data_IF_614544624602
#
_entry.id   IF_614544624602
#
_cell.length_a   1.000
_cell.length_b   1.000
_cell.length_c   1.000
_cell.angle_alpha   90.00
_cell.angle_beta   90.00
_cell.angle_gamma   90.00
#
_symmetry.space_group_name_H-M   'P 1'
#
loop_
_entity.id
_entity.type
_entity.pdbx_description
1 polymer ?
#
# COMPACT_ATOMS: atom_id res chain seq x y z
N UNK A 1 -16.98 -31.69 -14.61
CA UNK A 1 -15.99 -32.57 -14.33
C UNK A 1 -14.68 -31.56 -13.55
N UNK A 2 -14.74 -30.25 -13.80
CA UNK A 2 -14.25 -29.56 -12.50
C UNK A 2 -14.69 -29.55 -11.20
N UNK A 3 -16.13 -29.75 -10.80
CA UNK A 3 -16.36 -29.64 -9.58
C UNK A 3 -16.34 -30.98 -8.99
N UNK A 4 -16.51 -32.05 -9.34
CA UNK A 4 -16.37 -33.11 -8.69
C UNK A 4 -14.27 -33.60 -8.35
N UNK A 5 -13.51 -32.75 -8.66
CA UNK A 5 -12.43 -32.87 -8.34
C UNK A 5 -12.10 -32.31 -7.24
N UNK A 6 -12.88 -31.22 -6.57
CA UNK A 6 -12.95 -30.18 -5.41
C UNK A 6 -14.79 -30.90 -4.79
N UNK A 7 -14.47 -31.73 -4.83
CA UNK A 7 -16.03 -31.86 -4.14
C UNK A 7 -15.97 -33.10 -3.22
N UNK A 8 -16.77 -33.18 -2.14
CA UNK A 8 -17.27 -34.22 -1.22
C UNK A 8 -18.92 -34.50 -1.34
N UNK A 9 -19.15 -35.32 -0.56
CA UNK A 9 -20.90 -35.70 -0.46
C UNK A 9 -21.27 -35.59 0.60
N UNK A 10 -22.16 -34.71 1.33
CA UNK A 10 -22.94 -34.67 2.35
C UNK A 10 -24.15 -35.42 2.44
N UNK A 11 -24.51 -36.16 3.07
CA UNK A 11 -25.86 -37.21 3.39
C UNK A 11 -26.06 -36.53 4.84
N UNK A 12 -27.24 -35.73 4.58
CA UNK A 12 -28.13 -35.10 5.79
C UNK A 12 -28.56 -36.37 7.17
N UNK A 13 -29.17 -37.36 6.02
CA UNK A 13 -29.60 -38.77 7.27
C UNK A 13 -28.60 -38.78 8.08
N UNK A 14 -27.40 -38.78 7.96
CA UNK A 14 -26.17 -39.30 8.77
C UNK A 14 -25.51 -38.20 9.30
N UNK A 15 -25.61 -37.04 9.03
CA UNK A 15 -24.98 -35.59 9.03
C UNK A 15 -23.64 -36.28 9.17
N UNK A 16 -23.52 -36.59 7.70
CA UNK A 16 -21.88 -36.52 7.68
C UNK A 16 -21.21 -36.41 5.78
N UNK A 17 -20.23 -35.46 6.13
CA UNK A 17 -19.61 -35.62 4.81
C UNK A 17 -18.59 -36.91 4.57
N UNK A 18 -18.73 -37.31 3.33
CA UNK A 18 -17.77 -38.67 2.51
C UNK A 18 -16.83 -38.21 2.04
N UNK A 19 -15.35 -38.13 1.72
CA UNK A 19 -14.74 -37.72 0.87
C UNK A 19 -14.90 -38.48 -0.84
N UNK A 20 -14.58 -37.55 -1.80
CA UNK A 20 -15.28 -37.64 -3.34
C UNK A 20 -16.69 -37.28 -3.71
N UNK A 21 -16.85 -36.81 -4.14
CA UNK A 21 -18.33 -37.34 -5.59
C UNK A 21 -19.14 -38.38 -5.74
N UNK A 22 -19.93 -38.53 -4.31
CA UNK A 22 -20.30 -39.84 -4.64
C UNK A 22 -22.14 -40.01 -4.48
N UNK A 23 -23.13 -40.86 -4.94
CA UNK A 23 -24.69 -40.81 -5.34
C UNK A 23 -24.96 -40.75 -4.42
N UNK A 24 -26.11 -40.24 -3.66
CA UNK A 24 -27.07 -40.43 -2.99
C UNK A 24 -27.22 -39.36 -1.54
N UNK A 25 -26.22 -38.19 -2.26
CA UNK A 25 -26.22 -36.85 -1.23
C UNK A 25 -25.68 -35.57 -2.19
N UNK A 26 -25.64 -34.98 -0.80
CA UNK A 26 -25.27 -33.27 -1.67
C UNK A 26 -23.80 -33.36 -1.94
N UNK A 27 -23.49 -32.62 -3.01
CA UNK A 27 -21.96 -32.24 -2.94
C UNK A 27 -21.75 -31.08 -2.20
N UNK A 28 -20.38 -30.86 -1.53
CA UNK A 28 -19.95 -29.82 -0.94
C UNK A 28 -18.62 -29.80 -1.41
N UNK A 29 -18.01 -28.29 -1.52
CA UNK A 29 -17.05 -28.00 -1.51
C UNK A 29 -16.25 -27.92 -0.84
N UNK A 30 -15.21 -29.15 -0.52
CA UNK A 30 -14.23 -28.92 0.55
C UNK A 30 -12.72 -29.43 0.41
N UNK A 31 -12.53 -29.54 -0.85
CA UNK A 31 -11.07 -29.81 -1.13
C UNK A 31 -9.97 -31.23 -0.94
N UNK A 32 -10.84 -31.88 -0.75
CA UNK A 32 -10.43 -33.06 -0.44
C UNK A 32 -9.37 -33.89 -0.28
N UNK A 33 -10.03 -34.18 -2.08
CA UNK A 33 -8.98 -34.77 -2.85
C UNK A 33 -7.65 -34.30 -3.48
N UNK A 34 -7.38 -32.74 -3.05
CA UNK A 34 -6.48 -31.94 -3.38
C UNK A 34 -5.56 -31.89 -1.81
N UNK A 35 -6.20 -31.79 -0.89
CA UNK A 35 -5.58 -31.64 0.77
C UNK A 35 -5.33 -32.29 1.47
N UNK A 36 -5.90 -33.74 1.10
CA UNK A 36 -5.80 -34.87 1.87
C UNK A 36 -5.55 -35.96 1.00
N UNK A 37 -5.90 -36.30 -0.22
CA UNK A 37 -5.09 -37.66 -1.06
C UNK A 37 -4.45 -36.87 -2.02
N UNK A 38 -3.73 -35.32 -2.02
CA UNK A 38 -2.94 -35.02 -3.18
C UNK A 38 -2.64 -36.05 -4.62
N UNK A 39 -4.33 -35.23 -4.91
CA UNK A 39 -4.65 -35.45 -6.38
C UNK A 39 -4.13 -34.17 -7.22
N UNK A 40 -3.21 -33.63 -7.00
CA UNK A 40 -2.55 -32.35 -7.02
C UNK A 40 -2.05 -32.16 -5.93
N UNK A 41 -0.49 -31.52 -6.27
CA UNK A 41 0.41 -30.96 -4.93
C UNK A 41 0.35 -29.65 -4.73
N UNK A 42 -0.78 -28.92 -4.84
CA UNK A 42 -1.03 -27.29 -4.13
C UNK A 42 -0.10 -26.96 -2.94
N UNK A 43 -0.47 -27.63 -1.73
CA UNK A 43 0.30 -27.12 -0.27
C UNK A 43 1.30 -26.86 -0.65
N UNK A 44 1.98 -27.90 -1.38
CA UNK A 44 3.92 -27.79 -1.67
C UNK A 44 4.09 -26.81 -2.54
N UNK A 45 3.32 -26.65 -3.93
CA UNK A 45 3.20 -25.47 -4.76
C UNK A 45 3.16 -23.76 -3.89
N UNK A 46 2.18 -24.05 -2.95
CA UNK A 46 1.29 -22.59 -2.55
C UNK A 46 2.61 -22.07 -1.09
N UNK A 47 3.38 -23.62 -0.69
CA UNK A 47 4.50 -23.57 0.52
C UNK A 47 5.50 -22.79 -0.14
N UNK A 48 5.78 -23.22 -1.20
CA UNK A 48 7.38 -22.39 -2.08
C UNK A 48 7.18 -21.46 -2.55
N UNK A 49 5.95 -21.18 -3.00
CA UNK A 49 5.57 -19.86 -4.18
C UNK A 49 5.91 -18.93 -2.53
N UNK A 50 5.24 -18.85 -1.37
CA UNK A 50 4.87 -18.15 -0.47
C UNK A 50 6.60 -17.95 0.68
N UNK A 51 6.78 -18.94 0.56
CA UNK A 51 8.47 -18.74 0.99
C UNK A 51 9.27 -17.85 0.06
N UNK A 52 9.22 -18.52 -1.15
CA UNK A 52 10.25 -17.20 -2.13
C UNK A 52 9.38 -15.96 -2.29
N UNK A 53 8.26 -15.35 -2.33
CA UNK A 53 7.74 -14.10 -2.20
C UNK A 53 7.86 -13.54 -1.01
N UNK A 54 8.21 -13.98 0.17
CA UNK A 54 8.44 -13.45 1.38
C UNK A 54 9.96 -13.39 1.51
N UNK A 55 10.94 -13.98 0.82
CA UNK A 55 12.13 -13.50 0.72
C UNK A 55 12.40 -12.38 -0.17
N UNK A 56 11.29 -12.90 -1.27
CA UNK A 56 11.80 -11.71 -2.51
C UNK A 56 11.40 -10.47 -1.89
N UNK A 57 10.19 -10.21 -1.24
CA UNK A 57 9.59 -9.00 -0.90
C UNK A 57 9.85 -8.48 0.34
N UNK A 58 10.59 -9.41 1.26
CA UNK A 58 11.58 -8.95 2.62
C UNK A 58 10.16 -9.33 3.50
N UNK A 59 9.24 -9.57 3.61
CA UNK A 59 7.79 -9.51 4.64
C UNK A 59 6.62 -11.01 3.87
N UNK A 60 5.76 -11.12 4.92
CA UNK A 60 4.86 -12.05 4.05
C UNK A 60 3.58 -11.32 3.27
N UNK A 61 3.64 -12.33 2.22
CA UNK A 61 2.66 -12.07 1.05
C UNK A 61 1.45 -12.85 0.85
N UNK A 62 1.01 -12.28 0.32
CA UNK A 62 -0.49 -13.12 0.05
C UNK A 62 -0.85 -13.13 -1.76
N UNK A 63 -0.92 -14.29 -2.00
CA UNK A 63 -0.74 -14.71 -3.74
C UNK A 63 -2.32 -14.89 -3.93
N UNK A 64 -2.92 -14.56 -5.80
CA UNK A 64 -3.80 -15.22 -6.25
C UNK A 64 -3.28 -15.79 -7.37
N UNK A 65 -3.56 -17.07 -7.41
CA UNK A 65 -3.35 -17.88 -8.60
C UNK A 65 -4.41 -18.67 -9.11
N UNK A 66 -4.41 -19.98 -10.17
CA UNK A 66 -5.19 -20.26 -10.54
C UNK A 66 -4.69 -21.87 -10.79
N UNK A 67 -6.14 -22.70 -10.88
CA UNK A 67 -5.23 -24.04 -11.13
C UNK A 67 -6.27 -24.97 -11.51
N UNK A 68 -5.53 -25.50 -13.44
CA UNK A 68 -6.69 -25.79 -14.50
C UNK A 68 -5.93 -27.73 -13.77
N UNK A 69 -7.16 -28.28 -14.06
CA UNK A 69 -7.30 -29.57 -13.71
C UNK A 69 -8.42 -30.35 -14.18
N UNK A 70 -8.47 -29.99 -15.61
CA UNK A 70 -9.53 -30.80 -16.79
C UNK A 70 -8.74 -31.94 -16.77
N UNK A 71 -10.31 -32.85 -17.08
CA UNK A 71 -9.42 -34.13 -17.40
C UNK A 71 -8.81 -34.35 -18.68
N UNK A 72 -7.58 -34.94 -18.74
CA UNK A 72 -6.87 -35.38 -20.06
C UNK A 72 -6.32 -34.63 -20.22
N UNK A 73 -5.96 -33.36 -19.05
CA UNK A 73 -4.69 -32.16 -19.82
C UNK A 73 -3.66 -32.67 -18.51
N UNK A 74 -2.53 -32.07 -19.00
CA UNK A 74 -1.50 -31.89 -17.76
C UNK A 74 -1.96 -30.91 -16.53
N UNK A 75 -2.20 -31.02 -15.45
CA UNK A 75 -2.60 -30.16 -14.53
C UNK A 75 -1.34 -29.31 -14.57
N UNK A 76 -1.96 -27.94 -14.03
CA UNK A 76 -1.07 -27.14 -14.39
C UNK A 76 -1.75 -25.74 -13.06
N UNK A 77 -0.78 -25.05 -12.96
CA UNK A 77 -0.77 -23.77 -11.78
C UNK A 77 -0.36 -22.71 -12.39
N UNK A 78 -1.29 -21.47 -12.20
CA UNK A 78 -0.67 -20.32 -12.92
C UNK A 78 -0.74 -19.40 -11.66
N UNK A 79 0.48 -18.63 -11.09
CA UNK A 79 0.05 -17.97 -10.33
C UNK A 79 0.19 -16.45 -11.04
N UNK A 80 -1.22 -15.70 -10.49
CA UNK A 80 -1.52 -14.55 -11.35
C UNK A 80 -1.48 -13.34 -10.48
N UNK A 81 -0.79 -13.06 -9.27
CA UNK A 81 -0.68 -12.12 -8.47
C UNK A 81 0.35 -12.09 -7.22
N UNK A 82 1.15 -11.67 -6.83
CA UNK A 82 1.74 -11.73 -5.82
C UNK A 82 1.74 -10.12 -4.54
N UNK A 83 2.08 -10.12 -3.80
CA UNK A 83 1.57 -8.90 -3.22
C UNK A 83 1.77 -8.95 -1.83
N UNK A 84 2.58 -8.10 -1.22
CA UNK A 84 2.86 -8.11 0.48
C UNK A 84 1.16 -8.15 1.22
N UNK A 85 1.55 -9.42 2.24
CA UNK A 85 0.06 -9.59 2.88
C UNK A 85 0.17 -7.96 4.24
N UNK A 86 -1.46 -7.77 4.08
CA UNK A 86 -1.66 -6.38 4.62
C UNK A 86 -1.73 -7.14 6.23
N UNK A 87 -0.70 -6.63 7.42
CA UNK A 87 -0.75 -6.94 8.62
C UNK A 87 -1.57 -6.16 9.13
N UNK A 88 -2.60 -6.41 9.43
CA UNK A 88 -3.53 -5.91 10.78
C UNK A 88 -3.04 -5.12 11.41
N UNK A 89 -2.51 -4.14 11.77
CA UNK A 89 -1.81 -3.47 12.46
C UNK A 89 -2.80 -3.52 14.29
N UNK A 90 -2.73 -3.91 15.13
CA UNK A 90 -3.67 -4.21 16.23
C UNK A 90 -4.25 -2.82 16.36
N UNK A 91 -5.48 -2.45 16.60
CA UNK A 91 -6.35 -1.98 16.91
C UNK A 91 -6.38 -0.64 17.97
N UNK A 92 -4.89 0.26 17.75
CA UNK A 92 -4.40 1.03 18.41
C UNK A 92 -5.27 2.10 18.71
N UNK A 93 -6.07 2.36 19.68
CA UNK A 93 -7.05 3.57 19.63
C UNK A 93 -5.99 4.75 19.17
N UNK A 94 -5.71 5.51 18.23
CA UNK A 94 -5.07 7.03 18.20
C UNK A 94 -5.58 7.95 18.62
N UNK A 95 -5.84 8.82 19.74
CA UNK A 95 -6.71 9.93 19.86
C UNK A 95 -5.76 11.19 19.54
N UNK A 96 -6.41 12.11 18.32
CA UNK A 96 -5.72 13.38 18.26
C UNK A 96 -5.98 14.43 18.98
N UNK A 97 -5.30 15.17 19.34
CA UNK A 97 -5.71 16.00 20.33
C UNK A 97 -5.83 17.26 19.54
N UNK A 98 -6.79 17.87 19.97
CA UNK A 98 -7.10 19.85 19.35
C UNK A 98 -5.49 20.37 19.42
N UNK A 99 -5.32 20.35 20.43
CA UNK A 99 -3.60 21.09 20.12
C UNK A 99 -2.24 20.42 19.53
N UNK A 100 -2.84 19.40 19.06
CA UNK A 100 -1.95 18.80 18.05
C UNK A 100 -2.24 18.88 16.58
N UNK A 101 -3.55 19.23 16.43
CA UNK A 101 -4.16 19.89 15.17
C UNK A 101 -3.94 21.31 14.79
N UNK A 102 -3.39 22.27 16.06
CA UNK A 102 -2.96 23.71 16.29
C UNK A 102 -1.32 23.85 15.96
N UNK A 103 -1.06 23.18 16.25
CA UNK A 103 0.81 22.56 15.80
C UNK A 103 1.13 22.08 14.42
N UNK A 104 0.24 21.37 14.09
CA UNK A 104 0.84 20.78 12.52
C UNK A 104 1.06 21.96 11.71
N UNK A 105 1.78 21.11 10.81
CA UNK A 105 2.17 21.81 9.88
C UNK A 105 1.43 20.98 8.25
N UNK A 106 0.82 19.67 8.60
CA UNK A 106 0.08 19.18 7.44
C UNK A 106 -1.59 18.35 8.61
N UNK A 107 -2.62 18.48 7.84
CA UNK A 107 -3.68 18.27 8.78
C UNK A 107 -4.40 17.60 7.33
N UNK A 108 -5.08 16.91 8.03
CA UNK A 108 -6.40 16.11 6.96
C UNK A 108 -7.40 15.20 7.46
N UNK A 109 -8.63 15.38 6.95
CA UNK A 109 -9.85 14.75 6.74
C UNK A 109 -10.09 13.10 6.13
N UNK A 110 -8.79 13.30 5.15
CA UNK A 110 -8.74 12.04 4.06
C UNK A 110 -8.08 11.53 4.30
N UNK A 111 -7.44 10.10 5.50
CA UNK A 111 -6.21 9.70 6.01
C UNK A 111 -6.80 8.23 6.05
N UNK A 112 -5.76 7.45 5.81
CA UNK A 112 -5.45 5.97 5.79
C UNK A 112 -5.04 5.47 6.27
N UNK A 113 -4.99 4.39 7.02
CA UNK A 113 -4.19 3.32 7.96
C UNK A 113 -5.07 4.40 9.19
N UNK A 114 -4.01 3.29 10.39
CA UNK A 114 -4.22 3.36 11.69
C UNK A 114 -2.85 3.60 12.67
N UNK A 115 -2.44 4.33 13.25
CA UNK A 115 -1.28 4.08 13.84
C UNK A 115 -0.02 5.50 14.07
N UNK A 116 0.68 5.35 14.99
CA UNK A 116 1.56 6.55 14.89
C UNK A 116 2.72 6.36 14.36
N UNK A 117 3.64 7.11 13.96
CA UNK A 117 4.96 7.05 13.36
C UNK A 117 5.75 8.06 13.81
N UNK A 118 7.09 8.15 14.86
CA UNK A 118 7.27 9.03 15.72
C UNK A 118 9.35 8.85 15.19
N UNK A 119 10.01 7.82 13.66
CA UNK A 119 11.04 7.47 13.71
C UNK A 119 11.69 8.64 12.01
N UNK A 120 10.57 9.25 11.70
CA UNK A 120 11.24 9.32 10.61
C UNK A 120 11.42 12.04 10.65
N UNK A 121 12.70 11.70 10.58
CA UNK A 121 13.19 13.32 10.78
C UNK A 121 13.05 13.85 8.76
N UNK A 122 12.98 13.01 7.90
CA UNK A 122 13.39 13.43 7.03
C UNK A 122 12.17 13.78 5.60
N UNK A 123 11.87 14.77 5.21
CA UNK A 123 10.51 15.24 4.68
C UNK A 123 11.25 15.78 3.25
N UNK A 124 10.96 15.15 2.09
CA UNK A 124 11.14 15.36 0.46
C UNK A 124 9.44 15.85 0.32
N UNK A 125 9.63 17.00 -0.42
CA UNK A 125 8.26 17.60 -0.95
C UNK A 125 8.85 18.20 -2.38
N UNK A 126 7.67 18.38 -3.57
CA UNK A 126 7.74 19.04 -4.35
C UNK A 126 7.63 20.15 -4.19
N UNK A 127 8.26 20.85 -4.70
CA UNK A 127 8.36 22.54 -4.49
C UNK A 127 7.60 23.45 -5.10
N UNK A 128 6.17 23.56 -4.71
CA UNK A 128 5.17 24.28 -5.26
C UNK A 128 5.40 25.49 -6.22
N UNK A 129 6.88 25.93 -5.99
CA UNK A 129 6.69 27.38 -6.76
C UNK A 129 7.62 26.60 -8.27
N UNK A 130 8.20 25.58 -8.19
CA UNK A 130 8.78 24.74 -9.47
C UNK A 130 8.12 23.80 -10.08
N UNK A 131 6.57 23.66 -9.35
CA UNK A 131 6.03 22.65 -9.83
C UNK A 131 4.85 22.88 -11.13
N UNK A 132 5.54 22.04 -12.20
CA UNK A 132 4.89 22.15 -13.81
C UNK A 132 3.99 21.18 -13.71
N UNK A 133 2.49 20.61 -14.08
CA UNK A 133 1.92 19.91 -14.31
C UNK A 133 2.70 18.65 -15.61
N UNK A 134 3.16 19.40 -16.90
CA UNK A 134 3.94 18.82 -17.98
C UNK A 134 5.05 18.13 -17.51
N UNK A 135 5.80 18.18 -16.16
CA UNK A 135 7.29 17.77 -15.77
C UNK A 135 6.74 16.68 -15.13
N UNK A 136 6.28 15.88 -14.48
CA UNK A 136 5.50 14.88 -13.30
C UNK A 136 6.53 13.61 -13.93
N UNK A 137 6.34 13.21 -15.07
CA UNK A 137 8.12 12.45 -15.33
C UNK A 137 9.15 12.55 -14.76
N UNK A 138 9.37 14.04 -15.06
CA UNK A 138 11.17 14.57 -15.09
C UNK A 138 11.13 14.03 -13.56
N UNK A 139 10.03 14.71 -12.60
CA UNK A 139 9.99 14.53 -11.20
C UNK A 139 10.15 13.44 -10.40
N UNK A 140 9.31 12.53 -11.18
CA UNK A 140 9.63 11.02 -10.84
C UNK A 140 10.77 10.60 -10.49
N UNK A 141 11.65 11.04 -11.61
CA UNK A 141 13.23 10.89 -12.19
C UNK A 141 14.09 11.04 -10.36
N UNK A 142 13.37 12.36 -10.45
CA UNK A 142 13.88 13.39 -9.26
C UNK A 142 13.68 12.36 -7.70
N UNK A 143 12.54 11.80 -7.20
CA UNK A 143 12.22 11.25 -6.50
C UNK A 143 12.83 10.07 -5.88
N UNK A 144 12.91 9.31 -7.70
CA UNK A 144 13.70 8.06 -7.63
C UNK A 144 15.42 8.08 -7.15
N UNK A 145 15.89 9.23 -7.85
CA UNK A 145 17.14 9.67 -7.11
C UNK A 145 17.71 9.78 -6.05
N UNK A 146 16.82 10.63 -5.15
CA UNK A 146 16.65 10.98 -3.59
C UNK A 146 16.52 9.68 -3.26
N UNK A 147 15.19 9.04 -3.62
CA UNK A 147 15.02 7.90 -2.80
C UNK A 147 16.06 6.49 -2.61
N UNK A 148 16.92 6.35 -3.72
CA UNK A 148 18.36 5.52 -3.66
C UNK A 148 19.47 6.36 -2.75
N UNK A 149 19.35 7.43 -2.60
CA UNK A 149 20.38 8.00 -1.48
C UNK A 149 19.95 8.17 -0.02
N UNK A 150 18.94 8.12 0.31
CA UNK A 150 18.36 8.12 1.60
C UNK A 150 18.32 6.47 1.99
N UNK A 151 17.43 5.97 1.03
CA UNK A 151 17.97 4.04 1.31
C UNK A 151 19.22 3.27 1.47
N UNK A 152 20.29 4.12 0.74
CA UNK A 152 21.48 3.66 0.61
C UNK A 152 22.40 4.16 2.51
N UNK A 153 21.32 5.62 2.81
CA UNK A 153 21.96 5.54 4.37
C UNK A 153 20.61 5.41 5.85
N UNK A 154 19.66 4.26 4.57
CA UNK A 154 19.05 3.79 5.71
C UNK A 154 17.54 4.81 6.47
N UNK A 155 17.88 5.73 5.88
CA UNK A 155 17.04 6.64 6.03
C UNK A 155 15.39 6.76 5.88
N UNK A 156 14.32 6.66 6.20
CA UNK A 156 13.10 6.61 5.93
C UNK A 156 12.90 8.56 5.85
N UNK A 157 11.37 8.89 4.79
CA UNK A 157 11.05 9.99 4.76
C UNK A 157 9.56 10.01 4.51
N UNK A 158 9.44 11.03 4.87
CA UNK A 158 7.46 11.65 4.18
C UNK A 158 7.87 12.43 2.69
N UNK A 159 6.93 12.24 2.13
CA UNK A 159 6.83 12.47 0.82
C UNK A 159 5.77 12.98 0.62
N UNK A 160 5.96 14.51 0.31
CA UNK A 160 4.64 15.41 -0.29
C UNK A 160 4.60 16.06 -1.36
N UNK A 161 3.60 15.95 -2.60
CA UNK A 161 3.30 16.17 -3.53
C UNK A 161 2.37 16.04 -4.02
N UNK A 162 1.78 17.08 -5.21
CA UNK A 162 0.40 17.29 -5.99
C UNK A 162 -0.05 16.34 -6.69
N UNK A 163 -1.13 16.07 -6.57
CA UNK A 163 -1.60 14.78 -7.29
C UNK A 163 -1.17 13.77 -7.03
N UNK A 164 -1.83 12.17 -7.49
CA UNK A 164 -1.80 11.40 -7.51
C UNK A 164 -0.27 10.91 -7.45
N UNK A 165 0.51 9.97 -6.00
CA UNK A 165 1.73 9.60 -6.89
C UNK A 165 1.64 8.41 -7.07
N UNK A 166 2.23 7.21 -8.25
CA UNK A 166 2.12 6.55 -8.94
C UNK A 166 1.32 5.80 -10.02
N UNK A 167 0.70 7.70 -10.52
CA UNK A 167 -0.72 7.52 -11.49
C UNK A 167 0.29 7.14 -13.03
N UNK A 168 -0.40 6.37 -13.49
CA UNK A 168 0.07 5.85 -14.87
C UNK A 168 -0.60 7.59 -15.89
N UNK A 169 -1.46 8.28 -15.26
CA UNK A 169 -1.67 9.52 -16.34
C UNK A 169 -0.90 10.73 -15.39
N UNK A 170 0.12 11.02 -16.06
CA UNK A 170 0.99 12.05 -16.24
C UNK A 170 0.07 13.61 -16.06
N UNK A 171 -0.80 13.44 -16.13
CA UNK A 171 -2.20 14.87 -15.74
C UNK A 171 -2.34 14.43 -14.78
N UNK A 172 -2.99 13.52 -14.04
CA UNK A 172 -3.18 13.38 -12.83
C UNK A 172 -2.91 12.89 -11.40
N UNK A 173 -1.12 12.79 -11.88
CA UNK A 173 -0.06 12.94 -10.78
C UNK A 173 1.38 12.54 -11.17
N UNK A 174 2.19 12.27 -10.32
CA UNK A 174 3.73 11.55 -10.31
C UNK A 174 3.80 10.44 -10.58
N UNK A 175 4.26 9.84 -11.82
CA UNK A 175 4.23 8.34 -12.28
C UNK A 175 5.81 7.94 -11.35
N UNK A 176 5.61 7.61 -10.32
CA UNK A 176 6.64 6.85 -9.70
C UNK A 176 5.92 5.64 -9.63
N UNK A 177 7.37 4.74 -9.64
CA UNK A 177 7.23 3.32 -9.60
C UNK A 177 7.91 2.98 -7.65
N UNK A 178 7.53 1.70 -7.44
CA UNK A 178 7.69 1.46 -6.07
C UNK A 178 9.30 1.02 -5.89
N UNK A 179 10.21 1.05 -6.56
CA UNK A 179 11.83 1.35 -6.72
C UNK A 179 11.83 2.56 -6.52
N UNK A 180 10.80 3.38 -6.96
CA UNK A 180 11.62 5.06 -6.87
C UNK A 180 10.83 5.81 -5.38
N UNK A 181 10.21 4.81 -4.89
CA UNK A 181 9.60 5.35 -3.47
C UNK A 181 9.87 4.32 -2.09
N UNK A 182 10.65 3.05 -2.48
CA UNK A 182 11.15 2.38 -1.42
C UNK A 182 11.13 2.68 -0.09
N UNK A 183 11.68 3.61 0.39
CA UNK A 183 12.67 4.63 1.22
C UNK A 183 11.02 5.28 2.14
N UNK A 184 10.21 5.26 1.26
CA UNK A 184 8.76 6.29 1.82
C UNK A 184 7.99 5.55 3.21
N UNK A 185 8.30 6.48 4.04
CA UNK A 185 7.34 5.71 5.15
C UNK A 185 5.72 6.65 5.58
N UNK A 186 5.62 7.76 5.18
CA UNK A 186 4.20 8.65 4.99
C UNK A 186 4.12 9.04 3.66
N UNK A 187 2.81 9.38 3.16
CA UNK A 187 2.96 10.12 1.82
C UNK A 187 1.52 11.12 2.01
N UNK A 188 1.94 12.08 1.42
CA UNK A 188 0.86 12.76 1.37
C UNK A 188 0.64 13.23 -0.16
N UNK A 189 -0.53 13.40 -0.64
CA UNK A 189 -1.03 14.01 -1.79
C UNK A 189 -2.17 15.33 -1.53
N UNK A 190 -1.30 16.19 -2.58
CA UNK A 190 -1.97 17.33 -1.65
C UNK A 190 -2.39 18.06 -3.32
N UNK A 191 -4.14 18.65 -3.17
CA UNK A 191 -4.57 19.22 -4.41
C UNK A 191 -4.15 20.32 -4.70
N UNK A 192 -4.08 20.70 -6.40
CA UNK A 192 -3.61 22.60 -6.42
C UNK A 192 -4.67 22.75 -7.53
N UNK A 193 -4.71 23.75 -8.21
CA UNK A 193 -5.16 24.34 -9.02
C UNK A 193 -4.77 23.84 -10.57
N UNK A 194 -3.82 23.21 -10.77
CA UNK A 194 -3.12 22.51 -12.12
C UNK A 194 -3.37 21.15 -11.52
N UNK A 195 -3.58 20.50 -10.86
CA UNK A 195 -4.13 19.20 -10.44
C UNK A 195 -4.91 18.78 -8.82
N UNK A 196 -6.75 18.67 -9.68
CA UNK A 196 -7.49 18.34 -9.11
C UNK A 196 -7.82 17.12 -9.31
N UNK A 197 -6.98 15.67 -8.77
CA UNK A 197 -7.09 14.59 -8.36
C UNK A 197 -8.33 14.00 -7.26
N UNK A 198 -8.70 13.31 -7.75
CA UNK A 198 -9.36 12.64 -6.87
C UNK A 198 -8.59 11.76 -6.24
N UNK A 199 -8.44 11.65 -4.73
CA UNK A 199 -7.48 10.35 -3.95
C UNK A 199 -7.26 9.31 -5.02
N UNK A 200 -6.17 8.28 -4.91
CA UNK A 200 -5.83 7.44 -5.46
C UNK A 200 -6.26 6.03 -4.67
N UNK A 201 -7.42 6.57 -4.09
CA UNK A 201 -8.16 5.36 -3.46
C UNK A 201 -8.75 4.24 -4.94
N UNK A 202 -8.68 3.08 -4.24
CA UNK A 202 -8.87 2.36 -5.51
C UNK A 202 -7.79 1.81 -7.10
N UNK A 203 -6.92 2.33 -6.58
CA UNK A 203 -5.46 1.85 -8.06
C UNK A 203 -4.61 0.64 -6.86
N UNK A 204 -4.38 -0.22 -8.08
CA UNK A 204 -3.18 -1.26 -7.51
C UNK A 204 -2.15 -0.57 -6.86
N UNK A 205 -1.40 0.56 -6.80
CA UNK A 205 -0.85 1.53 -6.43
C UNK A 205 -1.36 1.70 -4.51
N UNK A 206 -2.25 1.81 -4.20
CA UNK A 206 -3.25 2.40 -3.13
C UNK A 206 -3.36 1.39 -2.56
N UNK A 207 -3.65 -0.21 -2.97
CA UNK A 207 -3.18 -1.56 -2.33
C UNK A 207 -1.82 -1.76 -1.57
N UNK A 208 -0.71 -1.34 -2.64
CA UNK A 208 0.59 -1.72 -2.00
C UNK A 208 0.69 -0.46 -0.74
N UNK A 209 0.51 0.89 -0.89
CA UNK A 209 0.43 1.44 0.29
C UNK A 209 -0.14 1.03 1.56
N UNK A 210 -1.01 0.77 1.61
CA UNK A 210 -1.80 -0.08 2.93
C UNK A 210 -1.03 -1.85 3.07
N UNK A 211 -0.52 -2.32 2.09
CA UNK A 211 0.14 -3.02 2.40
C UNK A 211 1.85 -3.38 2.89
N UNK A 212 2.49 -2.53 2.77
CA UNK A 212 3.84 -1.61 2.66
C UNK A 212 3.61 -0.82 4.55
N UNK A 213 2.41 -0.85 5.06
CA UNK A 213 2.70 0.27 5.94
C UNK A 213 2.71 0.95 5.91
N UNK A 214 2.78 2.37 4.66
CA UNK A 214 2.74 3.53 4.54
C UNK A 214 1.73 4.26 4.71
N UNK A 215 1.83 5.21 6.09
CA UNK A 215 0.87 6.28 6.22
C UNK A 215 0.30 7.24 5.19
N UNK A 216 -1.01 7.14 5.07
CA UNK A 216 -1.42 7.93 3.65
C UNK A 216 -2.50 8.94 3.89
N UNK A 217 -2.16 9.96 3.33
CA UNK A 217 -3.15 11.12 3.94
C UNK A 217 -3.34 11.63 2.00
N UNK A 218 -4.27 13.08 2.11
CA UNK A 218 -4.76 13.90 1.22
C UNK A 218 -5.34 14.94 1.59
N UNK A 219 -4.93 15.95 1.18
CA UNK A 219 -5.41 17.46 1.71
C UNK A 219 -5.69 18.01 0.20
N UNK A 220 -7.08 17.93 0.32
CA UNK A 220 -7.90 18.37 -0.58
C UNK A 220 -7.49 20.12 -0.57
N UNK A 221 -7.50 20.78 0.12
CA UNK A 221 -7.10 22.57 -0.03
C UNK A 221 -8.44 23.46 0.07
N UNK A 222 -9.10 22.75 0.42
CA UNK A 222 -10.99 23.45 0.41
C UNK A 222 -11.12 23.93 2.05
N UNK A 223 -9.78 24.09 3.11
CA UNK A 223 -10.31 25.02 3.90
C UNK A 223 -10.01 23.95 5.17
N UNK A 224 -10.32 22.64 5.34
CA UNK A 224 -10.50 22.26 6.32
C UNK A 224 -9.07 21.63 6.76
N UNK A 225 -8.41 20.83 5.65
CA UNK A 225 -7.40 20.09 5.28
C UNK A 225 -6.06 21.35 4.86
N UNK A 226 -5.01 21.04 5.14
CA UNK A 226 -3.65 22.05 4.92
C UNK A 226 -2.44 21.08 4.21
N UNK A 227 -2.13 21.56 4.11
CA UNK A 227 -0.10 21.29 4.30
C UNK A 227 0.54 22.98 4.43
N UNK A 228 1.26 23.36 5.42
CA UNK A 228 1.63 24.96 5.59
C UNK A 228 3.30 24.91 4.82
N UNK A 229 2.74 25.23 3.81
CA UNK A 229 3.93 25.49 2.36
C UNK A 229 4.65 26.61 3.31
N UNK A 230 4.53 27.16 3.84
CA UNK A 230 5.38 28.42 4.31
C UNK A 230 6.48 28.08 5.46
N UNK A 231 5.85 26.79 6.23
CA UNK A 231 6.64 26.55 7.04
C UNK A 231 7.46 25.74 6.61
N UNK A 232 6.95 24.53 5.80
CA UNK A 232 8.28 23.69 4.86
C UNK A 232 9.18 24.33 4.37
N UNK A 233 9.14 25.80 3.65
CA UNK A 233 10.01 26.69 3.04
C UNK A 233 11.10 27.45 3.77
N UNK A 234 10.57 27.63 4.61
CA UNK A 234 11.46 28.39 6.12
C UNK A 234 12.49 27.22 6.07
N UNK A 235 12.18 25.40 5.96
CA UNK A 235 13.53 24.70 6.88
C UNK A 235 14.20 24.88 5.76
N UNK A 236 15.65 24.45 7.22
CA UNK A 236 17.37 24.36 6.13
C UNK A 236 16.86 23.49 4.70
N UNK A 237 17.53 23.64 3.79
CA UNK A 237 17.29 22.63 2.59
C UNK A 237 18.69 21.55 2.60
N UNK A 238 18.60 20.35 3.13
CA UNK A 238 19.77 19.44 2.81
C UNK A 238 19.98 19.32 1.72
N UNK A 239 19.21 18.99 0.46
CA UNK A 239 19.30 18.58 -0.96
C UNK A 239 17.92 19.68 -1.54
N UNK A 240 18.57 20.42 -3.05
CA UNK A 240 17.43 20.82 -3.74
C UNK A 240 18.10 20.09 -5.16
N UNK A 241 16.87 20.13 -5.62
CA UNK A 241 16.95 19.61 -7.15
C UNK A 241 15.97 21.13 -8.16
N UNK A 242 15.88 20.42 -9.50
CA UNK A 242 15.32 21.35 -10.34
C UNK A 242 13.66 21.39 -9.27
N UNK A 243 12.73 20.74 -8.93
CA UNK A 243 11.65 20.55 -8.74
C UNK A 243 11.31 19.90 -7.27
N UNK A 244 12.19 19.20 -6.60
CA UNK A 244 11.99 18.56 -5.32
C UNK A 244 13.03 19.39 -4.56
N UNK A 245 12.96 19.41 -2.81
CA UNK A 245 13.34 19.79 -1.94
C UNK A 245 13.45 18.60 -0.50
N UNK A 246 14.41 18.18 -0.57
CA UNK A 246 14.84 17.55 0.68
C UNK A 246 15.16 18.47 2.12
N UNK A 247 14.27 18.32 3.20
CA UNK A 247 14.90 18.64 4.67
C UNK A 247 15.07 17.94 5.36
N UNK A 248 15.74 18.19 6.51
CA UNK A 248 16.19 16.93 7.66
C UNK A 248 15.97 18.07 9.02
N UNK A 249 14.92 17.49 9.59
CA UNK A 249 14.66 17.99 10.77
C UNK A 249 15.74 16.94 11.80
N UNK A 250 15.85 18.30 13.27
CA UNK A 250 16.86 17.70 14.03
C UNK A 250 15.75 16.58 15.04
N UNK A 251 14.44 17.04 15.16
CA UNK A 251 14.23 15.93 15.78
C UNK A 251 13.15 15.23 14.93
N UNK A 252 12.77 13.86 14.80
CA UNK A 252 11.59 12.86 14.15
C UNK A 252 10.40 13.73 14.49
N UNK A 253 9.63 13.55 13.53
CA UNK A 253 8.11 14.04 13.42
C UNK A 253 7.33 13.41 14.07
N UNK A 254 5.97 13.88 14.49
CA UNK A 254 4.98 12.35 15.14
C UNK A 254 3.99 12.84 13.89
N UNK A 255 3.34 11.55 13.34
CA UNK A 255 2.45 11.47 12.62
C UNK A 255 1.56 11.15 13.13
N UNK A 256 0.31 11.12 13.46
CA UNK A 256 -1.12 10.38 13.75
C UNK A 256 -2.12 10.05 12.73
N UNK A 257 -2.24 9.02 12.79
CA UNK A 257 -3.66 8.57 11.94
C UNK A 257 -5.34 7.81 13.11
N UNK A 258 -5.45 8.90 13.19
CA UNK A 258 -7.21 7.74 13.25
C UNK A 258 -8.01 7.42 12.22
N UNK A 259 -7.88 6.28 12.07
CA UNK A 259 -8.68 5.27 10.27
C UNK A 259 -10.16 5.38 10.79
N UNK A 260 -10.70 5.50 12.01
CA UNK A 260 -12.10 5.53 12.32
C UNK A 260 -12.83 6.44 11.74
N UNK A 261 -12.10 7.63 12.08
CA UNK A 261 -12.23 9.50 11.54
C UNK A 261 -11.82 9.50 10.52
N UNK A 262 -10.96 8.99 9.60
CA UNK A 262 -10.10 9.23 8.72
C UNK A 262 -9.07 10.47 8.62
N UNK A 263 -8.96 10.73 10.08
CA UNK A 263 -7.90 11.98 10.46
C UNK A 263 -6.73 11.94 10.62
N UNK A 264 -6.19 12.77 10.34
CA UNK A 264 -4.38 12.84 10.64
C UNK A 264 -3.69 13.84 10.66
N UNK A 265 -2.84 14.12 11.48
CA UNK A 265 -2.13 15.47 11.80
C UNK A 265 -0.74 14.94 11.13
N UNK A 266 0.62 15.54 11.06
CA UNK A 266 1.63 15.86 11.01
C UNK A 266 2.43 16.97 11.81
N UNK A 267 2.95 16.79 12.76
CA UNK A 267 3.75 17.66 13.63
C UNK A 267 4.73 17.33 13.50
N UNK A 268 5.85 18.84 13.74
CA UNK A 268 7.69 18.53 13.87
C UNK A 268 7.82 19.28 15.12
#
# INVERSE_FOLDING_TARGET
>A
ACVQAISSTYYPQEHRIRDGAQSGGFPVVTFANILKYQAFPLPEILSDILEIGRKGMGCPVEIEFAVNLEAGRKPGFDLLQIRPMAVARQKLEIEILAEEIERAFCYSTMALGNGEVTDIADIVFVNPATFEAARTIDIAGEVGRLNKQLEAQKRKYLLIGPGRWGSADRWLGIPVKWNDISGVKAMVETATEALRADPSQGSHFFHNITSLDISYLTTAGNGTDFVDWDWLLAQHTETATTYLRHIRLAKPLTIKIDGKRSLAVIVA
#
